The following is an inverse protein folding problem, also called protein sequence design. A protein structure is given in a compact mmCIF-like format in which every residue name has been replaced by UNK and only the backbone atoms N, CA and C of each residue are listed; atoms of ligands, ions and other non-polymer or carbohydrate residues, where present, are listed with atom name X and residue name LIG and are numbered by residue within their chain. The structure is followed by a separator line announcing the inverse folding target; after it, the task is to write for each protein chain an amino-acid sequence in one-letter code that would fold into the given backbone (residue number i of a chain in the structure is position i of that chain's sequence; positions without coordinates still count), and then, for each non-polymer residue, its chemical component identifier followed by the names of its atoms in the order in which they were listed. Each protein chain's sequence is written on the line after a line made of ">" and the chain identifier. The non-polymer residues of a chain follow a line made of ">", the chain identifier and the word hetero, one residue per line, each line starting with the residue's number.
data_IF_780918677345
#
_entry.id   IF_780918677345
#
_cell.length_a   1.000
_cell.length_b   1.000
_cell.length_c   1.000
_cell.angle_alpha   90.00
_cell.angle_beta   90.00
_cell.angle_gamma   90.00
#
_symmetry.space_group_name_H-M   'P 1'
#
loop_
_entity.id
_entity.type
_entity.pdbx_description
1 polymer ?
#
# COMPACT_ATOMS: atom_id res chain seq x y z
N UNK A 1 3.54 3.82 -11.38
CA UNK A 1 4.52 2.70 -12.15
C UNK A 1 3.10 2.28 -12.51
N UNK A 2 2.02 2.33 -12.36
CA UNK A 2 0.89 2.07 -13.10
C UNK A 2 -0.24 3.18 -13.38
N UNK A 3 -1.41 2.52 -13.86
CA UNK A 3 -2.32 3.13 -13.94
C UNK A 3 -3.77 2.65 -13.74
N UNK A 4 -4.89 2.90 -13.54
CA UNK A 4 -6.09 1.83 -13.13
C UNK A 4 -5.84 1.26 -11.64
N UNK A 5 -7.41 1.34 -11.10
CA UNK A 5 -7.87 0.72 -9.96
C UNK A 5 -8.94 -0.09 -10.37
N UNK A 6 -8.40 -1.89 -10.03
CA UNK A 6 -10.11 -2.59 -10.09
C UNK A 6 -11.16 -2.55 -8.77
N UNK A 7 -10.29 -1.98 -7.78
CA UNK A 7 -11.50 -2.19 -6.65
C UNK A 7 -12.57 -1.35 -6.88
N UNK A 8 -13.51 -1.87 -5.78
CA UNK A 8 -15.14 -1.06 -6.56
C UNK A 8 -15.34 -0.42 -4.96
N UNK A 9 -14.47 0.12 -3.90
CA UNK A 9 -14.80 1.35 -2.66
C UNK A 9 -15.58 1.75 -3.17
N UNK A 10 -16.68 2.28 -2.10
CA UNK A 10 -17.83 2.65 -2.50
C UNK A 10 -17.79 4.35 -2.33
N UNK A 11 -16.54 4.82 -1.63
CA UNK A 11 -16.64 5.84 -2.06
C UNK A 11 -15.38 7.09 -2.61
N UNK A 12 -14.61 5.99 -3.59
CA UNK A 12 -13.46 6.17 -3.73
C UNK A 12 -13.66 6.54 -5.64
N UNK A 13 -13.17 7.96 -6.25
CA UNK A 13 -13.74 8.33 -7.29
C UNK A 13 -12.32 7.69 -8.36
N UNK A 14 -11.14 6.94 -7.75
CA UNK A 14 -10.14 6.10 -8.61
C UNK A 14 -10.65 5.88 -9.74
N UNK A 15 -11.55 4.64 -9.61
CA UNK A 15 -11.77 3.50 -10.41
C UNK A 15 -12.65 4.71 -11.99
N UNK A 16 -12.88 6.11 -11.24
CA UNK A 16 -13.65 6.93 -12.36
C UNK A 16 -12.87 7.56 -13.04
N UNK A 17 -11.83 8.19 -12.71
CA UNK A 17 -10.62 9.13 -13.05
C UNK A 17 -9.44 8.06 -13.64
N UNK A 18 -9.32 7.18 -13.30
CA UNK A 18 -8.05 6.74 -13.54
C UNK A 18 -8.53 5.42 -14.41
N UNK A 19 -9.58 4.76 -14.51
CA UNK A 19 -10.00 4.04 -15.19
C UNK A 19 -10.36 2.67 -14.07
N UNK A 20 -10.86 1.24 -14.57
CA UNK A 20 -10.50 0.42 -13.81
C UNK A 20 -9.97 -0.53 -14.13
N UNK A 21 -9.50 -0.69 -15.44
CA UNK A 21 -8.36 -1.85 -16.07
C UNK A 21 -6.97 -1.05 -15.60
N UNK A 22 -5.78 -2.14 -14.81
CA UNK A 22 -4.59 -1.85 -15.04
C UNK A 22 -3.95 -2.02 -16.17
N UNK A 23 -3.35 -0.79 -16.48
CA UNK A 23 -2.05 -0.20 -17.13
C UNK A 23 -0.92 -0.72 -16.83
N UNK A 24 0.33 -1.66 -16.68
CA UNK A 24 1.49 -1.49 -15.72
C UNK A 24 2.64 -1.09 -16.79
N UNK A 25 3.46 -0.30 -16.64
CA UNK A 25 4.83 0.17 -17.33
C UNK A 25 5.33 -1.15 -17.21
N UNK A 26 6.37 -0.74 -17.91
CA UNK A 26 6.85 -2.29 -18.14
C UNK A 26 8.33 -2.22 -16.68
N UNK A 27 8.85 -2.89 -15.53
CA UNK A 27 9.42 -2.71 -14.50
C UNK A 27 10.40 -1.65 -15.32
N UNK A 28 11.54 -2.12 -16.33
CA UNK A 28 12.60 -1.03 -16.59
C UNK A 28 12.47 0.48 -16.76
N UNK A 29 11.13 0.74 -17.31
CA UNK A 29 10.72 1.81 -18.22
C UNK A 29 10.96 2.90 -16.69
N UNK A 30 10.15 2.47 -15.18
CA UNK A 30 10.06 2.71 -14.08
C UNK A 30 10.67 3.37 -13.78
N UNK A 31 12.28 2.11 -13.66
CA UNK A 31 13.43 2.17 -12.13
C UNK A 31 13.98 3.22 -13.48
N UNK A 32 14.11 3.47 -14.95
CA UNK A 32 14.79 4.11 -15.83
C UNK A 32 14.33 6.01 -15.34
N UNK A 33 13.16 5.89 -15.11
CA UNK A 33 12.59 7.04 -14.27
C UNK A 33 13.65 7.83 -12.83
N UNK A 34 13.31 6.12 -11.97
CA UNK A 34 14.06 6.25 -10.87
C UNK A 34 15.44 7.49 -10.87
N UNK A 35 15.94 6.38 -11.71
CA UNK A 35 17.62 6.44 -11.95
C UNK A 35 18.19 7.98 -12.56
N UNK A 36 16.91 8.40 -13.53
CA UNK A 36 16.90 9.62 -13.38
C UNK A 36 16.42 10.97 -13.07
N UNK A 37 16.00 10.76 -11.59
CA UNK A 37 15.20 11.46 -10.71
C UNK A 37 16.70 11.73 -9.47
N UNK A 38 17.37 10.24 -9.35
CA UNK A 38 18.51 10.12 -8.24
C UNK A 38 19.71 11.04 -9.00
N UNK A 39 19.67 11.16 -10.55
CA UNK A 39 20.77 12.21 -10.95
C UNK A 39 20.70 13.70 -10.94
N UNK A 40 19.36 13.76 -10.90
CA UNK A 40 18.92 14.77 -10.54
C UNK A 40 19.01 15.42 -8.84
N UNK A 41 19.49 14.60 -8.33
CA UNK A 41 19.45 14.60 -6.54
C UNK A 41 18.05 14.38 -5.92
N UNK A 42 17.27 13.96 -6.82
CA UNK A 42 15.78 13.66 -5.92
C UNK A 42 16.03 12.07 -5.25
N UNK A 43 15.99 11.84 -4.15
CA UNK A 43 16.14 10.26 -3.49
C UNK A 43 15.10 10.45 -2.96
N UNK A 44 14.14 11.04 -2.18
CA UNK A 44 12.99 10.59 -1.22
C UNK A 44 11.44 11.27 -2.69
N UNK A 45 11.00 9.73 -2.97
CA UNK A 45 9.77 9.58 -3.77
C UNK A 45 8.35 9.12 -3.05
N UNK A 46 7.33 9.62 -3.73
CA UNK A 46 5.86 8.92 -3.26
C UNK A 46 5.58 8.46 -4.59
N UNK A 47 5.19 7.00 -5.04
CA UNK A 47 4.48 6.05 -5.54
C UNK A 47 3.12 6.65 -5.38
N UNK A 48 2.65 7.14 -6.76
CA UNK A 48 1.20 7.80 -6.91
C UNK A 48 0.22 6.75 -7.57
N UNK A 49 0.78 5.57 -7.33
CA UNK A 49 -0.40 4.29 -7.21
C UNK A 49 -1.45 4.36 -6.28
N UNK A 50 -2.55 4.27 -7.38
CA UNK A 50 -4.02 3.42 -6.57
C UNK A 50 -3.54 2.49 -4.94
N UNK A 51 -3.15 1.77 -5.72
CA UNK A 51 -2.66 0.74 -4.47
C UNK A 51 -1.24 -0.26 -5.12
N UNK A 52 0.07 0.27 -4.57
CA UNK A 52 1.27 -0.08 -5.53
C UNK A 52 1.37 -1.80 -5.83
N UNK A 53 0.79 -2.39 -4.44
CA UNK A 53 0.38 -4.13 -4.56
C UNK A 53 -0.48 -4.71 -5.36
N UNK A 54 -1.26 -4.07 -6.24
CA UNK A 54 -2.09 -4.24 -7.11
C UNK A 54 -1.83 -4.16 -8.73
N UNK A 55 -1.36 -4.73 -9.70
CA UNK A 55 -1.52 -6.54 -9.27
C UNK A 55 0.29 -6.50 -8.54
N UNK A 56 0.30 -7.52 -7.57
CA UNK A 56 1.62 -7.86 -6.88
C UNK A 56 2.88 -8.14 -7.34
N UNK A 57 2.03 -8.86 -8.56
CA UNK A 57 3.66 -9.51 -9.55
C UNK A 57 4.30 -8.36 -10.02
N UNK A 58 3.50 -7.25 -10.70
CA UNK A 58 4.29 -6.41 -10.76
C UNK A 58 5.15 -5.40 -10.08
N UNK A 59 4.61 -5.17 -8.91
CA UNK A 59 5.48 -4.74 -7.81
C UNK A 59 6.71 -5.57 -7.55
N UNK A 60 6.64 -6.54 -7.46
CA UNK A 60 7.86 -7.33 -7.17
C UNK A 60 9.05 -7.14 -8.42
N UNK A 61 8.16 -7.55 -9.59
CA UNK A 61 9.34 -7.24 -10.53
C UNK A 61 9.98 -5.81 -10.43
N UNK A 62 8.70 -4.29 -9.97
CA UNK A 62 9.67 -3.32 -9.90
C UNK A 62 10.67 -3.07 -8.46
N UNK A 63 10.45 -3.90 -7.85
CA UNK A 63 11.60 -3.68 -6.93
C UNK A 63 12.71 -4.90 -7.11
N UNK A 64 12.59 -6.05 -7.87
CA UNK A 64 13.55 -6.46 -8.31
C UNK A 64 14.44 -5.63 -9.29
N UNK A 65 14.24 -4.92 -10.01
CA UNK A 65 14.78 -4.23 -11.21
C UNK A 65 15.25 -3.03 -10.48
N UNK A 66 14.77 -2.39 -9.32
CA UNK A 66 15.45 -1.21 -8.24
C UNK A 66 16.78 -2.12 -7.86
N UNK A 67 16.20 -3.04 -7.12
CA UNK A 67 17.59 -3.77 -6.65
C UNK A 67 18.42 -4.72 -7.61
N UNK A 68 18.34 -4.71 -8.65
CA UNK A 68 19.07 -5.24 -9.27
C UNK A 68 20.54 -4.09 -10.27
N UNK A 69 19.89 -3.05 -10.12
CA UNK A 69 20.38 -2.07 -10.26
C UNK A 69 21.37 -1.27 -9.43
N UNK A 70 21.16 -1.88 -8.06
CA UNK A 70 21.39 -1.02 -6.50
C UNK A 70 21.44 0.08 -6.50
N UNK A 71 20.07 0.29 -6.35
CA UNK A 71 19.51 1.65 -6.62
C UNK A 71 19.15 1.77 -5.13
N UNK A 72 18.68 0.79 -4.27
CA UNK A 72 17.92 0.54 -3.12
C UNK A 72 17.97 1.15 -2.03
N UNK A 73 19.93 1.34 -1.63
CA UNK A 73 20.56 2.28 -0.73
C UNK A 73 20.65 3.98 -1.03
N UNK A 74 20.19 4.28 -2.61
CA UNK A 74 19.97 5.50 -2.40
C UNK A 74 18.86 6.32 -2.82
N UNK A 75 17.85 5.52 -2.71
CA UNK A 75 15.89 6.17 -2.94
C UNK A 75 15.39 5.39 -1.17
N UNK A 76 14.90 6.63 -1.10
CA UNK A 76 13.96 6.77 0.22
C UNK A 76 12.48 6.74 -0.62
N UNK A 77 11.69 5.88 -0.76
CA UNK A 77 10.47 6.04 -1.14
C UNK A 77 9.07 5.37 -0.25
N UNK A 78 8.28 5.73 -0.62
CA UNK A 78 6.88 4.83 0.25
C UNK A 78 5.64 4.67 -1.12
N UNK A 79 5.11 3.99 -0.82
CA UNK A 79 3.60 3.71 -1.30
C UNK A 79 2.34 3.72 -0.39
N UNK A 80 1.07 4.06 -1.13
CA UNK A 80 0.04 3.28 -1.11
C UNK A 80 -0.06 1.88 -1.05
N UNK A 81 -0.81 0.89 -0.28
CA UNK A 81 -0.86 -0.32 -0.49
C UNK A 81 -2.38 -1.09 0.00
N UNK A 82 -2.66 -1.94 -1.00
CA UNK A 82 -3.61 -2.82 -0.16
C UNK A 82 -3.32 -3.57 1.09
N UNK A 83 -4.27 -4.09 1.97
CA UNK A 83 -3.84 -4.96 3.18
C UNK A 83 -3.47 -6.39 2.03
N UNK A 84 -4.58 -6.55 1.15
CA UNK A 84 -4.36 -7.69 0.49
C UNK A 84 -4.33 -7.46 -1.40
N UNK A 85 -3.61 -8.13 -2.15
CA UNK A 85 -2.52 -8.96 -1.62
C UNK A 85 -1.25 -8.19 -0.97
N UNK A 86 -0.81 -8.81 0.07
CA UNK A 86 0.65 -8.74 0.84
C UNK A 86 1.40 -9.37 1.31
N UNK A 87 2.60 -10.29 0.53
CA UNK A 87 3.11 -11.57 0.71
C UNK A 87 4.48 -11.24 1.69
N UNK A 88 4.87 -11.62 1.98
CA UNK A 88 6.27 -11.58 2.36
C UNK A 88 7.53 -11.21 2.05
N UNK A 89 7.61 -12.14 0.81
CA UNK A 89 8.58 -11.71 0.07
C UNK A 89 8.20 -9.99 -0.61
N UNK A 90 7.07 -9.71 -0.93
CA UNK A 90 6.53 -7.84 -1.15
C UNK A 90 7.28 -7.18 -0.44
N UNK A 91 7.27 -7.55 0.92
CA UNK A 91 7.68 -6.74 2.10
C UNK A 91 8.87 -6.84 2.10
N UNK A 92 9.94 -7.90 2.09
CA UNK A 92 11.77 -7.65 1.83
C UNK A 92 12.04 -6.87 0.86
N UNK A 93 10.89 -7.51 -0.48
CA UNK A 93 11.91 -6.77 -1.71
C UNK A 93 11.14 -5.35 -1.67
N UNK A 94 10.34 -4.53 -0.63
CA UNK A 94 9.73 -3.31 -0.47
C UNK A 94 11.38 -2.57 0.22
N UNK A 95 11.40 -3.50 1.20
CA UNK A 95 12.82 -3.01 2.05
C UNK A 95 13.93 -2.45 1.07
N UNK A 96 14.40 -3.46 0.65
CA UNK A 96 15.58 -3.88 -0.06
C UNK A 96 15.63 -3.14 -1.13
N UNK A 97 15.02 -2.78 -1.97
CA UNK A 97 14.57 -1.46 -2.86
C UNK A 97 14.16 -0.02 -2.37
N UNK A 98 14.88 -0.03 -1.32
CA UNK A 98 14.65 1.37 -0.33
C UNK A 98 13.25 2.01 0.03
N UNK A 99 12.27 1.39 0.08
CA UNK A 99 11.06 1.38 0.84
C UNK A 99 11.38 1.55 1.91
N UNK A 100 10.84 3.27 2.97
CA UNK A 100 11.21 3.48 4.04
C UNK A 100 9.56 3.45 4.65
N UNK A 101 8.42 3.13 3.98
CA UNK A 101 7.37 3.20 4.45
C UNK A 101 5.91 2.68 3.74
N UNK A 102 4.85 2.06 4.27
CA UNK A 102 4.02 1.92 3.50
C UNK A 102 2.57 2.63 4.08
N UNK A 103 1.93 3.31 3.45
CA UNK A 103 0.50 3.21 3.94
C UNK A 103 -0.63 2.79 3.35
N UNK A 104 -1.32 2.00 3.97
CA UNK A 104 -2.28 0.67 3.84
C UNK A 104 -3.85 1.72 4.39
N UNK A 105 -4.55 1.55 3.27
CA UNK A 105 -6.17 2.02 3.49
C UNK A 105 -6.84 1.00 4.03
N UNK A 106 -6.43 1.22 5.49
CA UNK A 106 -7.22 0.21 6.29
C UNK A 106 -8.76 0.47 6.08
N UNK A 107 -9.37 1.68 6.48
CA UNK A 107 -10.73 2.31 6.59
C UNK A 107 -11.18 2.02 8.10
N UNK A 108 -11.55 0.74 7.91
CA UNK A 108 -12.27 0.06 9.44
C UNK A 108 -11.77 -1.21 9.84
N UNK A 109 -11.89 -0.96 10.82
CA UNK A 109 -11.15 -2.58 11.96
C UNK A 109 -13.04 -3.15 12.28
N UNK A 110 -13.85 -3.16 11.73
CA UNK A 110 -15.49 -3.96 11.78
C UNK A 110 -15.08 -4.38 10.30
N UNK A 111 -15.42 -5.90 10.10
CA UNK A 111 -15.87 -6.90 9.18
C UNK A 111 -16.55 -6.30 8.50
N UNK A 112 -18.20 -5.99 9.40
CA UNK A 112 -19.38 -5.51 8.57
C UNK A 112 -19.11 -4.14 7.37
N UNK A 113 -18.56 -3.71 8.38
CA UNK A 113 -18.31 -1.79 7.70
C UNK A 113 -17.34 -2.29 6.83
N UNK A 114 -16.41 -3.13 6.67
CA UNK A 114 -15.60 -3.75 5.64
C UNK A 114 -16.22 -3.85 4.18
N UNK A 115 -17.24 -4.70 4.63
CA UNK A 115 -18.36 -5.06 3.74
C UNK A 115 -19.21 -4.18 3.22
N UNK A 116 -19.45 -3.43 3.57
CA UNK A 116 -20.30 -1.99 3.38
C UNK A 116 -19.83 -0.86 2.47
N UNK A 117 -18.48 -0.96 2.50
CA UNK A 117 -17.62 -0.45 2.04
C UNK A 117 -17.05 -0.75 0.93
N UNK A 118 -17.04 -2.67 0.78
CA UNK A 118 -16.90 -3.06 -0.78
C UNK A 118 -15.36 -3.43 -0.48
N UNK A 119 -14.54 -3.24 0.76
CA UNK A 119 -13.09 -3.76 0.85
C UNK A 119 -12.96 -5.39 0.74
N UNK A 120 -11.98 -5.64 0.13
CA UNK A 120 -11.67 -7.00 -0.34
C UNK A 120 -10.76 -8.13 0.90
N UNK A 121 -10.37 -7.09 2.36
CA UNK A 121 -9.94 -7.93 2.90
C UNK A 121 -10.79 -7.90 4.55
N UNK A 122 -10.03 -8.31 5.29
CA UNK A 122 -10.40 -8.73 6.79
C UNK A 122 -9.69 -8.08 7.55
N UNK A 123 -10.00 -7.34 9.30
CA UNK A 123 -9.36 -7.05 10.19
C UNK A 123 -8.26 -8.16 10.12
N UNK A 124 -7.95 -9.73 10.51
CA UNK A 124 -6.56 -10.34 10.59
C UNK A 124 -5.95 -9.55 9.04
N UNK A 125 -5.97 -9.88 7.78
CA UNK A 125 -4.88 -8.84 6.71
C UNK A 125 -4.50 -8.00 7.28
N UNK A 126 -5.09 -6.73 8.01
CA UNK A 126 -4.61 -5.87 8.42
C UNK A 126 -3.96 -6.15 9.86
N UNK A 127 -4.10 -7.03 10.49
CA UNK A 127 -2.65 -7.46 11.42
C UNK A 127 -1.76 -8.10 10.81
N UNK A 128 -1.75 -8.91 9.63
CA UNK A 128 -0.90 -9.72 8.95
C UNK A 128 0.30 -8.48 8.53
N UNK A 129 -0.41 -8.02 8.12
CA UNK A 129 0.49 -6.60 7.07
C UNK A 129 1.40 -5.96 8.03
N UNK A 130 0.87 -5.33 9.34
CA UNK A 130 1.48 -4.93 10.28
C UNK A 130 3.09 -5.54 10.59
N UNK A 131 2.09 -6.86 10.86
CA UNK A 131 3.22 -7.72 10.91
C UNK A 131 4.15 -7.71 10.42
N UNK A 132 4.09 -8.05 9.31
CA UNK A 132 5.08 -8.75 7.95
C UNK A 132 6.09 -7.36 7.43
N UNK A 133 5.49 -6.22 7.99
CA UNK A 133 6.39 -4.99 7.44
C UNK A 133 6.88 -4.55 9.08
N UNK A 134 6.68 -5.06 10.05
CA UNK A 134 7.52 -4.83 11.21
C UNK A 134 9.06 -5.71 11.43
N UNK A 135 8.41 -6.78 10.60
CA UNK A 135 9.56 -7.92 10.51
C UNK A 135 10.58 -7.48 8.99
N UNK A 136 10.20 -7.13 8.22
CA UNK A 136 10.72 -6.05 7.06
C UNK A 136 11.28 -4.80 7.80
N UNK A 137 10.96 -4.08 8.71
CA UNK A 137 11.52 -2.82 9.01
C UNK A 137 11.14 -1.71 8.14
N UNK A 138 10.00 -2.04 8.09
CA UNK A 138 8.90 -0.61 7.08
C UNK A 138 8.03 0.12 8.40
N UNK A 139 7.96 1.15 8.19
CA UNK A 139 7.32 2.46 8.94
C UNK A 139 5.63 2.16 8.13
N UNK A 140 5.06 1.54 8.81
CA UNK A 140 3.21 1.63 8.88
C UNK A 140 2.62 3.06 9.37
N UNK A 141 1.52 3.18 8.36
CA UNK A 141 0.24 4.21 8.62
C UNK A 141 -0.78 3.41 7.84
N UNK A 142 -1.99 3.57 9.32
CA UNK A 142 -2.77 2.69 8.52
C UNK A 142 -3.63 4.08 8.22
N UNK A 143 -4.34 4.29 7.31
CA UNK A 143 -5.63 5.65 7.26
C UNK A 143 -6.91 4.91 6.89
N UNK A 144 -7.77 5.61 7.93
CA UNK A 144 -8.73 5.05 8.66
C UNK A 144 -10.09 6.05 8.19
N UNK A 145 -11.25 5.69 7.98
CA UNK A 145 -12.64 6.28 7.10
C UNK A 145 -13.45 6.60 8.28
N UNK A 146 -13.53 7.64 9.10
CA UNK A 146 -14.47 7.72 10.02
C UNK A 146 -15.37 8.25 9.72
N UNK A 147 -17.02 8.00 9.72
CA UNK A 147 -18.41 8.80 9.44
C UNK A 147 -19.05 7.63 8.13
N UNK A 148 -18.53 6.82 8.16
CA UNK A 148 -19.19 5.88 7.21
C UNK A 148 -20.66 5.66 7.29
N UNK A 149 -21.62 5.45 6.41
CA UNK A 149 -22.76 5.14 6.42
C UNK A 149 -23.06 3.88 6.88
N UNK A 150 -23.72 3.33 8.23
CA UNK A 150 -24.17 2.50 8.78
C UNK A 150 -22.84 2.02 9.91
N UNK A 151 -22.00 2.97 10.38
CA UNK A 151 -21.19 3.33 11.51
C UNK A 151 -21.88 3.01 12.97
N UNK A 152 -21.29 2.77 13.78
CA UNK A 152 -21.84 2.73 14.89
C UNK A 152 -20.56 2.86 16.21
N UNK A 153 -21.16 3.03 17.69
CA UNK A 153 -20.05 3.56 18.18
C UNK A 153 -19.33 1.93 18.55
N UNK A 154 -19.90 0.63 18.48
CA UNK A 154 -19.49 -0.59 18.41
C UNK A 154 -18.53 -0.83 17.72
N UNK A 155 -18.96 -0.37 16.01
CA UNK A 155 -17.51 -0.71 14.95
C UNK A 155 -16.66 0.26 15.06
N UNK A 156 -16.43 1.37 15.80
CA UNK A 156 -15.72 2.41 16.21
C UNK A 156 -14.63 1.82 17.25
N UNK A 157 -15.05 1.05 18.24
CA UNK A 157 -14.47 0.64 19.41
C UNK A 157 -13.54 -0.82 18.90
N UNK A 158 -14.23 -1.88 17.97
CA UNK A 158 -13.53 -2.70 17.42
C UNK A 158 -12.34 -1.95 16.32
N UNK A 159 -12.56 -0.41 15.74
CA UNK A 159 -11.35 -0.19 14.84
C UNK A 159 -10.48 0.26 15.60
N UNK A 160 -10.43 1.00 17.03
CA UNK A 160 -9.37 1.66 17.68
C UNK A 160 -8.81 0.21 18.68
N UNK A 161 -9.77 -1.01 19.09
CA UNK A 161 -8.91 -2.10 19.29
C UNK A 161 -8.09 -2.62 18.30
N UNK A 162 -8.64 -2.94 16.97
CA UNK A 162 -7.13 -3.48 15.93
C UNK A 162 -6.30 -2.17 16.00
N UNK A 163 -6.43 -1.47 15.77
CA UNK A 163 -5.28 -0.80 15.95
C UNK A 163 -3.92 -0.63 16.93
N UNK A 164 -4.89 -0.31 18.48
CA UNK A 164 -4.13 -0.46 19.69
C UNK A 164 -3.26 -2.35 19.66
N UNK A 165 -3.97 -3.49 18.71
CA UNK A 165 -3.27 -4.18 18.66
C UNK A 165 -2.35 -4.81 17.53
N UNK A 166 -2.78 -4.41 16.33
CA UNK A 166 -1.99 -3.92 15.19
C UNK A 166 -0.64 -3.13 15.28
N UNK A 167 -0.72 -2.36 16.37
CA UNK A 167 0.20 -1.09 16.66
C UNK A 167 0.84 -0.63 15.26
N UNK A 168 0.49 -0.20 14.63
CA UNK A 168 0.88 1.00 12.82
C UNK A 168 1.82 2.04 14.18
N UNK A 169 2.71 2.24 13.02
CA UNK A 169 3.55 3.32 13.42
C UNK A 169 2.99 4.93 13.52
N UNK A 170 1.65 5.18 12.62
CA UNK A 170 0.92 6.17 12.38
C UNK A 170 -0.41 5.88 12.25
N UNK A 171 -1.46 6.10 12.43
CA UNK A 171 -2.72 6.72 12.12
C UNK A 171 -3.30 7.87 11.88
#
# INVERSE_FOLDING_TARGET
>A
TKRGCPCSCIYCADPIAKGREVYTRPPKAVVDELESLLLQGIDHIHTCDSEFNLPEEHALLVCREIIRRNLGDRLRWYAYCAPVPFSPELATLMRRAGCVGINFGVDNGDQQMLRRLRRGFTPDDTMNVARLCREAGLVVMFDLLLGSPGESKESITRTIDLMKRAGPDRV
#
